data_IF_479861054988
#
_entry.id   IF_479861054988
#
_cell.length_a   1.000
_cell.length_b   1.000
_cell.length_c   1.000
_cell.angle_alpha   90.00
_cell.angle_beta   90.00
_cell.angle_gamma   90.00
#
_symmetry.space_group_name_H-M   'P 1'
#
loop_
_entity.id
_entity.type
_entity.pdbx_description
1 polymer ?
#
# COMPACT_ATOMS: atom_id res chain seq x y z
N UNK A 1 17.86 4.39 21.63
CA UNK A 1 18.61 5.08 20.97
C UNK A 1 19.33 4.78 19.28
N UNK A 2 19.61 3.74 18.87
CA UNK A 2 20.13 3.48 17.52
C UNK A 2 18.56 2.85 17.02
N UNK A 3 17.73 2.19 17.39
CA UNK A 3 16.18 2.55 16.52
C UNK A 3 15.87 3.99 16.59
N UNK A 4 15.86 4.19 17.13
CA UNK A 4 15.23 6.00 17.18
C UNK A 4 16.17 6.71 15.78
N UNK A 5 17.11 6.75 15.88
CA UNK A 5 18.11 7.08 14.99
C UNK A 5 18.11 6.30 13.50
N UNK A 6 18.03 5.30 13.63
CA UNK A 6 17.04 4.51 12.00
C UNK A 6 16.03 5.57 11.80
N UNK A 7 15.01 5.55 12.69
CA UNK A 7 13.45 5.86 12.39
C UNK A 7 13.65 7.26 11.64
N UNK A 8 14.34 8.31 12.41
CA UNK A 8 14.28 9.77 12.18
C UNK A 8 14.86 9.68 10.68
N UNK A 9 16.13 9.35 10.09
CA UNK A 9 17.16 9.11 9.41
C UNK A 9 16.11 8.61 7.96
N UNK A 10 15.27 7.41 8.03
CA UNK A 10 13.89 6.60 6.87
C UNK A 10 13.13 7.88 6.98
N UNK A 11 12.26 8.44 7.72
CA UNK A 11 11.17 9.00 7.95
C UNK A 11 11.81 10.72 7.03
N UNK A 12 13.21 10.83 7.29
CA UNK A 12 13.39 12.40 6.40
C UNK A 12 13.87 12.04 5.19
N UNK A 13 14.33 10.77 4.56
CA UNK A 13 14.04 10.33 3.09
C UNK A 13 12.81 10.15 2.30
N UNK A 14 12.11 9.45 3.24
CA UNK A 14 10.55 9.50 2.82
C UNK A 14 10.31 10.61 2.56
N UNK A 15 10.02 11.53 3.86
CA UNK A 15 8.83 12.91 3.46
C UNK A 15 9.96 13.63 2.56
N UNK A 16 11.05 13.57 2.40
CA UNK A 16 11.71 14.39 1.19
C UNK A 16 11.36 13.99 0.18
N UNK A 17 11.35 12.29 -0.20
CA UNK A 17 10.74 11.78 -1.54
C UNK A 17 9.03 12.33 -1.84
N UNK A 18 8.47 12.07 -0.89
CA UNK A 18 6.67 12.71 -0.72
C UNK A 18 7.64 13.98 -1.48
N UNK A 19 7.76 15.12 -0.99
CA UNK A 19 7.77 16.34 -1.16
C UNK A 19 8.06 16.49 -2.90
N UNK A 20 9.15 15.82 -2.73
CA UNK A 20 9.67 16.04 -4.27
C UNK A 20 8.95 15.75 -4.96
N UNK A 21 7.90 14.32 -5.25
CA UNK A 21 7.51 13.97 -6.18
C UNK A 21 6.22 14.59 -6.13
N UNK A 22 5.57 15.46 -4.91
CA UNK A 22 4.37 16.27 -5.00
C UNK A 22 4.49 17.44 -6.29
N UNK A 23 6.16 18.17 -5.85
CA UNK A 23 6.43 19.17 -6.46
C UNK A 23 6.78 18.74 -7.67
N UNK A 24 6.90 18.07 -8.66
CA UNK A 24 7.69 17.96 -9.74
C UNK A 24 6.64 16.68 -10.50
N UNK A 25 5.45 16.47 -9.84
CA UNK A 25 4.38 15.35 -10.51
C UNK A 25 3.95 15.14 -11.58
N UNK A 26 4.04 16.74 -12.13
CA UNK A 26 3.39 16.10 -14.02
C UNK A 26 4.81 15.76 -14.48
N UNK A 27 6.05 16.21 -14.70
CA UNK A 27 7.53 16.18 -14.98
C UNK A 27 7.74 14.20 -14.62
N UNK A 28 7.28 14.22 -13.53
CA UNK A 28 7.49 12.92 -13.50
C UNK A 28 6.74 11.54 -14.55
N UNK A 29 5.79 11.81 -13.94
CA UNK A 29 4.55 11.38 -14.57
C UNK A 29 4.41 10.93 -15.92
N UNK A 30 4.97 12.06 -16.81
CA UNK A 30 5.72 12.57 -18.29
C UNK A 30 6.57 11.40 -18.76
N UNK A 31 7.90 11.24 -17.23
CA UNK A 31 8.60 10.61 -17.63
C UNK A 31 8.57 8.99 -17.03
N UNK A 32 7.17 8.72 -17.09
CA UNK A 32 6.97 7.48 -16.99
C UNK A 32 6.78 7.01 -15.44
N UNK A 33 7.10 8.08 -14.25
CA UNK A 33 6.45 7.49 -13.02
C UNK A 33 4.95 7.11 -12.68
N UNK A 34 4.89 5.87 -12.47
CA UNK A 34 3.29 5.21 -12.34
C UNK A 34 2.79 5.70 -10.93
N UNK A 35 1.49 5.53 -11.25
CA UNK A 35 0.27 5.88 -10.00
C UNK A 35 0.62 4.99 -8.87
N UNK A 36 0.99 3.63 -9.46
CA UNK A 36 1.42 2.76 -7.66
C UNK A 36 2.68 3.07 -7.27
N UNK A 37 3.69 3.61 -7.98
CA UNK A 37 5.00 3.96 -6.89
C UNK A 37 4.79 5.03 -6.26
N UNK A 38 3.81 6.37 -6.11
CA UNK A 38 3.41 7.33 -5.63
C UNK A 38 2.86 6.68 -4.34
N UNK A 39 2.02 5.42 -4.64
CA UNK A 39 1.10 4.59 -3.70
C UNK A 39 1.83 4.40 -2.52
N UNK A 40 3.09 3.59 -3.46
CA UNK A 40 4.38 2.49 -2.40
C UNK A 40 4.86 4.11 -1.59
N UNK A 41 5.35 5.03 -2.04
CA UNK A 41 6.02 6.39 -1.31
C UNK A 41 5.03 6.29 -0.30
N UNK A 42 3.87 6.90 -0.26
CA UNK A 42 2.72 7.16 0.64
C UNK A 42 2.42 6.10 1.80
N UNK A 43 2.44 4.90 1.61
CA UNK A 43 2.23 3.69 2.20
C UNK A 43 3.23 3.32 3.41
N UNK A 44 4.43 3.44 2.55
CA UNK A 44 5.60 3.40 3.46
C UNK A 44 5.45 4.81 4.79
N UNK A 45 5.08 5.80 3.94
CA UNK A 45 5.44 7.07 5.51
C UNK A 45 4.23 6.75 5.96
N UNK A 46 3.22 5.96 6.16
CA UNK A 46 1.81 5.98 6.86
C UNK A 46 2.63 4.25 7.58
N UNK A 47 3.49 3.50 7.11
CA UNK A 47 3.96 2.36 7.80
C UNK A 47 4.61 3.06 9.04
N UNK A 48 5.51 3.93 8.67
CA UNK A 48 6.71 4.79 9.80
C UNK A 48 6.03 5.47 10.92
N UNK A 49 4.62 6.00 10.30
CA UNK A 49 3.86 6.48 11.75
C UNK A 49 3.45 5.49 12.43
N UNK A 50 2.42 4.40 11.92
CA UNK A 50 1.85 3.13 12.67
C UNK A 50 3.09 2.81 13.53
N UNK A 51 4.27 2.45 13.03
CA UNK A 51 5.48 1.79 13.58
C UNK A 51 6.55 2.39 14.86
N UNK A 52 6.14 3.92 14.93
CA UNK A 52 6.43 4.93 15.83
C UNK A 52 5.42 5.05 16.84
N UNK A 53 3.56 5.01 16.34
CA UNK A 53 2.78 4.95 17.49
C UNK A 53 2.81 3.21 18.01
N UNK A 54 3.23 1.86 17.76
CA UNK A 54 3.14 1.25 18.42
C UNK A 54 4.39 0.94 19.48
N UNK A 55 5.30 2.04 18.90
CA UNK A 55 6.73 2.33 20.41
C UNK A 55 5.70 3.16 21.27
N UNK A 56 5.78 4.37 21.25
CA UNK A 56 5.23 5.42 22.36
C UNK A 56 4.02 5.71 22.23
N UNK A 57 3.10 4.82 22.20
CA UNK A 57 1.46 4.72 21.92
C UNK A 57 0.54 6.36 21.51
N UNK A 58 1.81 6.96 21.03
CA UNK A 58 0.92 8.64 20.90
C UNK A 58 0.03 8.61 19.68
N UNK A 59 -1.27 8.68 19.93
CA UNK A 59 -2.34 8.94 19.15
C UNK A 59 -2.04 9.49 18.50
N UNK A 60 -1.29 10.73 17.78
CA UNK A 60 -0.93 11.75 16.92
C UNK A 60 -0.58 10.69 15.85
N UNK A 61 0.71 9.93 15.83
CA UNK A 61 1.21 9.10 14.95
C UNK A 61 0.36 7.77 14.46
N UNK A 62 -0.97 7.49 15.43
CA UNK A 62 -1.99 6.59 14.33
C UNK A 62 -2.96 7.14 13.74
N UNK A 63 -3.07 8.48 14.01
CA UNK A 63 -4.13 9.43 12.84
C UNK A 63 -3.39 9.91 12.18
N UNK A 64 -2.14 10.36 11.70
CA UNK A 64 -0.95 10.36 10.27
C UNK A 64 -0.74 9.41 9.86
N UNK A 65 -0.85 7.98 10.44
CA UNK A 65 -1.07 6.79 9.56
C UNK A 65 -1.76 7.03 8.97
N UNK A 66 -3.20 6.74 9.42
CA UNK A 66 -4.49 7.00 8.69
C UNK A 66 -4.75 8.20 7.69
N UNK A 67 -4.22 9.21 7.92
CA UNK A 67 -4.40 10.19 6.67
C UNK A 67 -3.57 9.39 5.46
N UNK A 68 -2.69 9.02 5.64
CA UNK A 68 -1.33 8.57 4.63
C UNK A 68 -2.27 7.47 3.87
N UNK A 69 -2.96 6.51 4.66
CA UNK A 69 -3.71 5.16 4.27
C UNK A 69 -4.91 5.34 3.37
N UNK A 70 -5.59 6.35 3.83
CA UNK A 70 -6.85 6.79 3.64
C UNK A 70 -6.77 7.68 1.99
N UNK A 71 -5.22 8.24 1.98
CA UNK A 71 -4.86 9.19 0.93
C UNK A 71 -4.56 8.23 -0.57
N UNK A 72 -3.83 7.04 0.03
CA UNK A 72 -3.67 5.65 -1.04
C UNK A 72 -4.69 5.31 -1.27
N UNK A 73 -5.91 5.00 -0.37
CA UNK A 73 -7.21 4.51 -0.76
C UNK A 73 -7.72 5.42 -1.67
N UNK A 74 -8.25 6.64 -1.52
CA UNK A 74 -9.41 7.19 -1.82
C UNK A 74 -8.41 7.71 -3.60
N UNK A 75 -6.83 7.86 -3.62
CA UNK A 75 -6.73 8.04 -4.80
C UNK A 75 -6.52 7.28 -6.02
N UNK A 76 -6.87 5.72 -5.12
CA UNK A 76 -7.09 4.97 -6.25
C UNK A 76 -5.50 4.31 -6.59
N UNK A 77 -4.59 5.11 -6.12
CA UNK A 77 -3.16 4.42 -6.47
C UNK A 77 -2.39 3.02 -7.08
N UNK A 78 -3.27 1.98 -6.71
CA UNK A 78 -3.38 0.53 -7.21
C UNK A 78 -3.65 0.61 -8.06
N UNK A 79 -5.24 0.86 -8.52
CA UNK A 79 -6.01 0.65 -9.50
C UNK A 79 -5.57 0.04 -10.99
N UNK A 80 -4.70 0.26 -11.52
CA UNK A 80 -4.09 0.09 -12.76
C UNK A 80 -3.38 -0.76 -12.94
N UNK A 81 -2.79 -1.70 -12.09
CA UNK A 81 -1.72 -2.50 -11.87
C UNK A 81 -2.16 -3.66 -11.49
N UNK A 82 -3.50 -4.01 -10.78
CA UNK A 82 -3.66 -5.48 -10.00
C UNK A 82 -3.56 -6.29 -11.64
N UNK A 83 -3.75 -6.33 -12.79
CA UNK A 83 -4.04 -7.31 -13.83
C UNK A 83 -2.53 -7.19 -14.52
N UNK A 84 -1.70 -6.33 -14.22
CA UNK A 84 -0.40 -6.60 -14.70
C UNK A 84 0.64 -7.41 -14.25
N UNK A 85 0.72 -7.19 -12.75
CA UNK A 85 2.09 -7.70 -11.91
C UNK A 85 1.48 -8.48 -10.37
N UNK A 86 1.56 -9.65 -10.32
CA UNK A 86 1.20 -10.31 -9.08
C UNK A 86 2.10 -9.78 -7.94
N UNK A 87 2.90 -9.26 -8.52
CA UNK A 87 3.90 -8.47 -7.21
C UNK A 87 3.29 -7.08 -6.82
N UNK A 88 2.38 -6.33 -7.74
CA UNK A 88 1.41 -5.42 -7.52
C UNK A 88 0.39 -5.62 -6.54
N UNK A 89 -0.27 -6.66 -7.01
CA UNK A 89 -1.58 -7.55 -6.31
C UNK A 89 -1.29 -7.78 -4.70
N UNK A 90 0.07 -8.55 -4.52
CA UNK A 90 0.66 -8.69 -3.33
C UNK A 90 1.16 -7.44 -2.41
N UNK A 91 1.62 -5.93 -2.86
CA UNK A 91 1.82 -5.08 -2.21
C UNK A 91 0.19 -4.32 -2.18
N UNK A 92 -0.88 -4.40 -2.73
CA UNK A 92 -2.13 -3.82 -2.56
C UNK A 92 -2.67 -4.72 -1.60
N UNK A 93 -2.57 -5.81 -1.68
CA UNK A 93 -2.95 -6.63 0.09
C UNK A 93 -2.68 -6.38 0.88
N UNK A 94 -1.00 -6.51 1.16
CA UNK A 94 -0.37 -5.47 2.13
C UNK A 94 -0.95 -4.40 2.69
N UNK A 95 -0.85 -3.46 1.78
CA UNK A 95 -1.43 -2.27 1.85
C UNK A 95 -2.88 -2.59 3.09
N UNK A 96 -3.88 -2.92 2.17
CA UNK A 96 -4.87 -3.28 2.74
C UNK A 96 -5.51 -3.36 3.76
N UNK A 97 -4.23 -5.00 4.83
CA UNK A 97 -3.90 -5.32 5.51
C UNK A 97 -3.75 -4.45 7.10
N UNK A 98 -2.72 -3.95 6.21
CA UNK A 98 -1.89 -2.58 7.19
C UNK A 98 -3.16 -1.40 7.68
N UNK A 99 -3.72 -1.05 6.81
CA UNK A 99 -5.11 0.03 6.99
C UNK A 99 -6.17 -0.46 7.95
N UNK A 100 -6.61 -1.67 7.38
CA UNK A 100 -7.27 -2.54 8.18
C UNK A 100 -7.14 -2.56 10.09
N UNK A 101 -5.58 -2.61 10.01
CA UNK A 101 -4.99 -2.49 11.30
C UNK A 101 -5.42 -1.39 11.81
N UNK A 102 -4.72 -0.31 11.36
CA UNK A 102 -4.55 1.26 11.71
C UNK A 102 -6.47 1.21 11.97
N UNK A 103 -7.45 1.32 11.03
CA UNK A 103 -8.82 1.74 11.73
C UNK A 103 -9.13 0.78 12.58
N UNK A 104 -8.89 -0.32 12.91
CA UNK A 104 -9.69 -1.26 13.86
C UNK A 104 -9.10 -0.33 15.42
N UNK A 105 -7.83 -0.09 15.16
CA UNK A 105 -7.42 0.19 16.63
C UNK A 105 -7.86 2.01 16.49
N UNK A 106 -8.23 2.59 15.61
CA UNK A 106 -9.06 4.09 15.96
C UNK A 106 -10.57 3.76 15.78
N UNK A 107 -11.06 2.67 16.07
CA UNK A 107 -12.33 2.20 15.86
C UNK A 107 -13.35 2.94 14.93
N UNK A 108 -12.38 2.92 13.43
CA UNK A 108 -13.28 3.66 12.54
C UNK A 108 -14.34 2.27 11.57
N UNK A 109 -15.08 2.16 12.45
CA UNK A 109 -15.89 0.81 11.85
C UNK A 109 -16.32 0.84 10.33
N UNK A 110 -17.10 2.09 9.60
CA UNK A 110 -17.32 2.09 8.54
C UNK A 110 -16.30 2.02 7.42
N UNK A 111 -14.89 2.53 7.33
CA UNK A 111 -13.78 2.23 7.16
C UNK A 111 -13.39 0.59 7.22
N UNK A 112 -13.71 0.23 8.13
CA UNK A 112 -13.51 -1.21 8.44
C UNK A 112 -14.33 -2.05 7.21
N UNK A 113 -15.34 -1.88 7.14
CA UNK A 113 -16.49 -2.77 6.75
C UNK A 113 -15.56 -2.36 5.55
N UNK A 114 -15.65 -1.38 4.35
CA UNK A 114 -15.12 -1.05 3.32
C UNK A 114 -14.08 -1.92 2.85
N UNK A 115 -12.75 -1.83 3.48
CA UNK A 115 -11.50 -2.83 3.88
C UNK A 115 -12.01 -3.90 3.27
N UNK A 116 -12.60 -4.56 4.58
CA UNK A 116 -12.86 -6.25 4.61
C UNK A 116 -13.14 -6.14 3.13
N UNK A 117 -14.62 -5.63 2.66
CA UNK A 117 -14.80 -6.18 1.50
C UNK A 117 -13.59 -5.66 0.19
N UNK A 118 -12.93 -4.76 0.34
CA UNK A 118 -11.70 -4.46 -1.20
C UNK A 118 -10.89 -6.07 -0.89
N UNK A 119 -10.68 -6.20 0.39
CA UNK A 119 -9.75 -7.19 0.67
C UNK A 119 -10.34 -8.65 0.36
N UNK A 120 -11.74 -8.76 0.07
CA UNK A 120 -12.08 -10.17 -0.51
C UNK A 120 -11.96 -10.00 -1.73
N UNK A 121 -12.45 -9.72 -2.57
CA UNK A 121 -12.73 -8.68 -3.64
C UNK A 121 -11.33 -8.98 -4.29
N UNK A 122 -10.44 -8.45 -3.37
CA UNK A 122 -8.83 -8.37 -4.37
C UNK A 122 -8.45 -9.88 -4.00
N UNK A 123 -8.65 -10.76 -3.10
CA UNK A 123 -8.39 -12.20 -2.90
C UNK A 123 -9.07 -12.97 -3.60
N UNK A 124 -9.94 -12.64 -3.74
CA UNK A 124 -11.10 -13.21 -5.01
C UNK A 124 -9.95 -13.58 -6.31
N UNK A 125 -9.67 -12.15 -6.92
CA UNK A 125 -9.32 -11.70 -7.86
C UNK A 125 -7.83 -12.52 -7.96
N UNK A 126 -6.88 -12.36 -7.20
CA UNK A 126 -6.03 -13.27 -6.82
C UNK A 126 -6.56 -14.88 -7.38
N UNK A 127 -6.62 -15.30 -6.58
CA UNK A 127 -7.18 -17.22 -6.61
C UNK A 127 -7.78 -17.36 -8.14
N UNK A 128 -8.28 -16.98 -8.47
CA UNK A 128 -8.68 -16.60 -10.23
C UNK A 128 -7.81 -16.50 -11.10
N UNK A 129 -6.94 -15.29 -11.10
CA UNK A 129 -5.41 -15.55 -11.84
C UNK A 129 -4.58 -16.55 -11.47
N UNK A 130 -4.80 -16.69 -10.17
CA UNK A 130 -3.26 -18.14 -9.95
C UNK A 130 -4.04 -19.37 -10.86
N UNK A 131 -5.43 -19.29 -10.94
CA UNK A 131 -6.18 -21.15 -11.32
C UNK A 131 -5.75 -20.86 -12.49
N UNK A 132 -6.05 -20.14 -13.27
CA UNK A 132 -5.58 -19.44 -15.13
C UNK A 132 -4.13 -20.13 -15.25
N UNK A 133 -3.06 -19.23 -14.46
CA UNK A 133 -1.68 -19.71 -14.73
C UNK A 133 -1.37 -21.35 -14.49
N UNK A 134 -2.02 -22.04 -13.15
CA UNK A 134 -1.91 -23.30 -13.23
C UNK A 134 -2.50 -24.08 -14.55
N UNK A 135 -3.53 -23.75 -15.09
CA UNK A 135 -4.18 -24.35 -16.31
C UNK A 135 -3.49 -23.91 -17.53
N UNK A 136 -3.27 -22.67 -17.89
CA UNK A 136 -1.97 -22.72 -18.66
C UNK A 136 -0.93 -23.54 -18.87
N UNK A 137 -0.36 -23.43 -17.84
CA UNK A 137 1.31 -24.56 -17.63
C UNK A 137 0.56 -26.14 -18.04
N UNK A 138 -0.58 -26.47 -17.16
CA UNK A 138 -0.74 -27.76 -18.13
C UNK A 138 -0.89 -28.17 -19.21
N UNK A 139 -1.68 -26.92 -20.09
CA UNK A 139 -1.60 -27.22 -21.42
C UNK A 139 -0.15 -27.17 -22.15
N UNK A 140 0.65 -25.93 -21.82
CA UNK A 140 1.89 -26.23 -22.32
C UNK A 140 2.76 -27.32 -22.24
N UNK A 141 2.66 -27.90 -20.96
CA UNK A 141 3.13 -29.17 -20.60
C UNK A 141 2.45 -30.33 -21.09
N UNK A 142 1.22 -30.24 -21.74
CA UNK A 142 1.07 -31.77 -22.18
C UNK A 142 0.69 -31.44 -23.97
N UNK A 143 1.36 -29.97 -24.27
CA UNK A 143 1.16 -29.88 -26.04
C UNK A 143 3.05 -29.93 -26.40
N UNK A 144 4.32 -30.16 -25.56
CA UNK A 144 5.45 -30.29 -25.47
C UNK A 144 5.49 -32.11 -25.57
#
# INVERSE_FOLDING_TARGET
MLYDTHFHKVFKVYTKLWKFQQENRQKLVESGLKRWEIGDIASRIGQLYFGQYMRTSQASYLSEAYIFYEAVLTREYFKDGLFQDLNLANKQLRFLARFLTVCLVLNRREMVYQLVNQLKMLVSEIKRAFQVLIFQEHINIKCC
#
